data_IF_151158066184
#
_entry.id   IF_151158066184
#
_cell.length_a   1.000
_cell.length_b   1.000
_cell.length_c   1.000
_cell.angle_alpha   90.00
_cell.angle_beta   90.00
_cell.angle_gamma   90.00
#
_symmetry.space_group_name_H-M   'P 1'
#
loop_
_entity.id
_entity.type
_entity.pdbx_description
1 polymer ?
#
# COMPACT_ATOMS: atom_id res chain seq x y z
N UNK A 1 104.59 -42.77 -56.71
CA UNK A 1 103.80 -42.11 -57.89
C UNK A 1 102.33 -42.16 -57.77
N UNK A 2 101.72 -42.05 -55.82
CA UNK A 2 100.37 -42.55 -55.76
C UNK A 2 99.37 -41.43 -54.71
N UNK A 3 100.03 -39.99 -54.79
CA UNK A 3 99.80 -39.22 -53.93
C UNK A 3 98.79 -38.33 -54.87
N UNK A 4 99.11 -37.75 -55.99
CA UNK A 4 98.25 -37.32 -56.40
C UNK A 4 96.86 -37.23 -57.41
N UNK A 5 96.53 -38.43 -57.07
CA UNK A 5 95.25 -38.65 -57.57
C UNK A 5 94.29 -38.56 -56.75
N UNK A 6 94.62 -38.93 -55.08
CA UNK A 6 93.89 -38.98 -53.82
C UNK A 6 93.18 -37.41 -54.14
N UNK A 7 93.97 -36.15 -54.43
CA UNK A 7 93.47 -34.93 -54.35
C UNK A 7 92.61 -34.29 -54.96
N UNK A 8 92.90 -34.80 -56.04
CA UNK A 8 91.18 -34.42 -57.44
C UNK A 8 90.46 -34.80 -57.37
N UNK A 9 89.99 -36.03 -56.32
CA UNK A 9 88.73 -37.20 -55.76
C UNK A 9 88.49 -35.99 -54.59
N UNK A 10 88.79 -35.37 -54.42
CA UNK A 10 88.05 -34.80 -52.93
C UNK A 10 87.76 -33.63 -53.32
N UNK A 11 88.27 -32.77 -54.57
CA UNK A 11 87.21 -31.58 -54.86
C UNK A 11 86.09 -31.82 -56.08
N UNK A 12 86.32 -33.08 -56.65
CA UNK A 12 84.95 -33.20 -57.25
C UNK A 12 83.79 -33.46 -56.58
N UNK A 13 84.13 -34.60 -55.38
CA UNK A 13 83.26 -35.03 -54.38
C UNK A 13 82.26 -34.22 -53.54
N UNK A 14 83.25 -32.71 -53.34
CA UNK A 14 82.49 -31.37 -52.49
C UNK A 14 81.62 -30.70 -53.25
N UNK A 15 82.53 -30.74 -54.96
CA UNK A 15 81.72 -30.05 -55.32
C UNK A 15 80.25 -30.45 -55.82
N UNK A 16 80.13 -31.58 -56.19
CA UNK A 16 78.73 -32.53 -56.05
C UNK A 16 77.60 -32.18 -54.74
N UNK A 17 78.72 -31.92 -53.54
CA UNK A 17 77.87 -32.05 -52.77
C UNK A 17 77.25 -30.50 -52.25
N UNK A 18 78.27 -29.80 -53.15
CA UNK A 18 77.59 -28.33 -52.94
C UNK A 18 75.94 -27.98 -54.18
N UNK A 19 76.92 -28.65 -54.91
CA UNK A 19 75.42 -28.05 -56.14
C UNK A 19 74.17 -28.92 -55.60
N UNK A 20 74.54 -30.39 -54.91
CA UNK A 20 72.93 -30.90 -53.98
C UNK A 20 72.12 -30.00 -53.35
N UNK A 21 73.23 -29.33 -52.74
CA UNK A 21 72.89 -28.54 -51.51
C UNK A 21 72.49 -27.02 -51.62
N UNK A 22 72.91 -26.83 -52.58
CA UNK A 22 72.16 -25.50 -53.26
C UNK A 22 70.91 -25.86 -54.25
N UNK A 23 70.68 -27.05 -54.51
CA UNK A 23 69.32 -27.46 -55.45
C UNK A 23 68.28 -27.42 -54.07
N UNK A 24 68.79 -28.11 -53.04
CA UNK A 24 67.70 -28.58 -51.78
C UNK A 24 67.42 -26.76 -51.49
N UNK A 25 68.08 -25.65 -51.47
CA UNK A 25 67.80 -24.46 -50.34
C UNK A 25 66.39 -23.67 -52.20
N UNK A 26 66.85 -23.98 -52.82
CA UNK A 26 65.20 -23.46 -53.94
C UNK A 26 64.03 -23.80 -53.68
N UNK A 27 64.06 -24.50 -53.02
CA UNK A 27 62.64 -25.71 -53.25
C UNK A 27 61.48 -24.95 -51.93
N UNK A 28 62.27 -23.76 -50.88
CA UNK A 28 61.85 -23.27 -49.76
C UNK A 28 61.67 -21.58 -49.73
N UNK A 29 61.46 -21.31 -50.99
CA UNK A 29 60.69 -19.52 -51.38
C UNK A 29 59.91 -20.16 -52.11
N UNK A 30 59.06 -20.93 -52.13
CA UNK A 30 57.66 -21.37 -52.85
C UNK A 30 56.44 -21.26 -52.04
N UNK A 31 56.09 -20.25 -51.43
CA UNK A 31 54.41 -20.16 -50.81
C UNK A 31 53.66 -19.15 -50.50
N UNK A 32 53.83 -18.37 -51.80
CA UNK A 32 52.81 -16.61 -51.49
C UNK A 32 51.08 -17.53 -51.39
N UNK A 33 49.99 -17.69 -50.15
CA UNK A 33 48.82 -17.72 -49.83
C UNK A 33 48.34 -16.29 -49.47
N UNK A 34 47.47 -15.99 -50.32
CA UNK A 34 46.79 -15.06 -51.03
C UNK A 34 45.50 -15.08 -50.08
N UNK A 35 45.31 -14.51 -48.71
CA UNK A 35 44.02 -15.14 -47.94
C UNK A 35 42.88 -14.81 -48.28
N UNK A 36 41.81 -15.44 -49.41
CA UNK A 36 41.00 -14.80 -49.82
C UNK A 36 39.88 -14.85 -48.30
N UNK A 37 39.40 -14.01 -47.53
CA UNK A 37 38.44 -13.73 -47.01
C UNK A 37 36.95 -14.42 -48.02
N UNK A 38 36.51 -15.20 -47.73
CA UNK A 38 35.47 -15.26 -48.05
C UNK A 38 34.72 -15.03 -46.68
N UNK A 39 33.30 -13.66 -47.02
CA UNK A 39 32.72 -13.39 -46.00
C UNK A 39 31.66 -14.01 -46.11
N UNK A 40 31.23 -14.88 -45.25
CA UNK A 40 29.92 -15.95 -44.79
C UNK A 40 29.05 -15.27 -44.26
N UNK A 41 28.04 -14.39 -45.70
CA UNK A 41 26.77 -13.65 -44.53
C UNK A 41 26.30 -14.86 -44.27
N UNK A 42 26.38 -15.37 -42.94
CA UNK A 42 25.07 -16.10 -42.49
C UNK A 42 23.98 -15.22 -41.84
N UNK A 43 22.97 -14.36 -42.65
CA UNK A 43 21.84 -13.86 -42.34
C UNK A 43 20.60 -14.37 -40.98
N UNK A 44 21.17 -14.90 -40.09
CA UNK A 44 20.30 -15.51 -38.91
C UNK A 44 20.17 -14.18 -38.25
N UNK A 45 18.95 -13.62 -38.05
CA UNK A 45 18.34 -12.68 -37.04
C UNK A 45 18.33 -13.50 -35.89
N UNK A 46 19.21 -12.52 -34.95
CA UNK A 46 19.33 -12.72 -33.71
C UNK A 46 18.01 -12.78 -32.87
N UNK A 47 17.78 -14.08 -31.58
CA UNK A 47 17.09 -13.96 -30.96
C UNK A 47 16.97 -13.91 -29.90
N UNK A 48 16.07 -13.78 -28.87
CA UNK A 48 16.98 -13.88 -27.60
C UNK A 48 15.97 -14.67 -26.74
N UNK A 49 16.59 -15.70 -26.46
CA UNK A 49 15.75 -17.20 -25.89
C UNK A 49 15.91 -16.51 -24.62
N UNK A 50 14.91 -16.87 -23.32
CA UNK A 50 14.66 -17.25 -22.16
C UNK A 50 14.29 -18.77 -21.79
N UNK A 51 15.01 -19.00 -20.70
CA UNK A 51 14.45 -20.22 -19.52
C UNK A 51 14.00 -20.24 -19.12
N UNK A 52 12.81 -21.45 -19.21
CA UNK A 52 11.92 -21.47 -18.08
C UNK A 52 12.39 -21.75 -16.73
N UNK A 53 11.81 -20.71 -15.91
CA UNK A 53 12.15 -21.31 -14.37
C UNK A 53 10.48 -21.96 -13.71
N UNK A 54 10.58 -22.26 -13.61
CA UNK A 54 9.65 -22.52 -12.45
C UNK A 54 10.43 -21.74 -10.54
N UNK A 55 8.90 -21.33 -10.70
CA UNK A 55 9.29 -20.53 -9.50
C UNK A 55 7.43 -20.43 -8.96
N UNK A 56 7.49 -20.20 -7.73
CA UNK A 56 5.77 -20.44 -6.90
C UNK A 56 5.32 -18.98 -7.59
N UNK A 57 4.26 -19.21 -8.18
CA UNK A 57 3.41 -17.56 -8.90
C UNK A 57 2.14 -17.43 -7.43
N UNK A 58 2.12 -16.17 -7.07
CA UNK A 58 1.35 -15.95 -5.99
C UNK A 58 0.31 -14.65 -6.65
N UNK A 59 -1.13 -15.61 -6.52
CA UNK A 59 -1.82 -14.50 -6.82
C UNK A 59 -2.92 -13.72 -5.68
N UNK A 60 -3.19 -12.64 -5.93
CA UNK A 60 -3.45 -11.11 -5.30
C UNK A 60 -4.96 -10.77 -5.74
N UNK A 61 -6.07 -10.78 -4.32
CA UNK A 61 -7.03 -9.86 -4.83
C UNK A 61 -7.30 -9.32 -4.85
N UNK A 62 -7.36 -7.74 -5.32
CA UNK A 62 -7.50 -6.23 -4.42
C UNK A 62 -8.78 -6.00 -4.27
N UNK A 63 -9.55 -5.41 -3.30
CA UNK A 63 -10.48 -5.01 -2.31
C UNK A 63 -10.43 -3.40 -2.29
N UNK A 64 -11.62 -2.78 -1.82
CA UNK A 64 -11.45 -1.64 -1.55
C UNK A 64 -11.62 -1.44 -0.39
N UNK A 65 -11.36 -0.42 0.86
CA UNK A 65 -11.91 -0.55 2.35
C UNK A 65 -11.62 0.86 2.70
N UNK A 66 -12.55 0.90 3.39
CA UNK A 66 -12.40 2.18 4.40
C UNK A 66 -12.30 2.40 5.76
N UNK A 67 -11.42 3.05 6.19
CA UNK A 67 -11.99 3.33 7.60
C UNK A 67 -12.47 3.53 8.80
N UNK A 68 -13.10 2.95 9.96
CA UNK A 68 -14.36 3.21 10.37
C UNK A 68 -13.55 3.40 11.95
N UNK A 69 -14.29 4.20 13.22
CA UNK A 69 -13.94 3.53 14.26
C UNK A 69 -15.23 2.82 14.82
N UNK A 70 -15.28 2.06 15.35
CA UNK A 70 -16.32 1.04 16.03
C UNK A 70 -17.19 1.47 16.76
N UNK A 71 -16.41 2.31 17.78
CA UNK A 71 -16.93 2.79 18.95
C UNK A 71 -16.76 4.02 18.72
N UNK A 72 -18.22 4.47 18.82
CA UNK A 72 -18.78 6.43 18.51
C UNK A 72 -19.69 6.47 19.53
N UNK A 73 -19.75 7.27 20.23
CA UNK A 73 -21.02 8.18 20.68
C UNK A 73 -21.64 9.34 19.99
N UNK A 74 -23.13 9.20 19.98
CA UNK A 74 -23.99 10.36 19.25
C UNK A 74 -24.55 11.20 20.35
N UNK A 75 -24.26 12.28 20.85
CA UNK A 75 -24.76 13.28 21.92
C UNK A 75 -25.64 14.02 20.93
N UNK A 76 -27.40 13.48 21.42
CA UNK A 76 -28.49 13.88 21.06
C UNK A 76 -29.06 14.64 22.40
N UNK A 77 -29.23 16.24 21.47
CA UNK A 77 -30.27 17.10 22.41
C UNK A 77 -31.32 15.58 23.41
N UNK A 78 -31.41 15.93 24.47
CA UNK A 78 -33.19 15.69 25.41
C UNK A 78 -34.18 16.53 24.88
N UNK A 79 -33.68 17.62 24.48
CA UNK A 79 -35.44 18.48 24.96
C UNK A 79 -34.91 19.68 23.83
N UNK A 80 -36.25 20.22 23.43
CA UNK A 80 -36.22 21.29 22.33
C UNK A 80 -35.42 22.43 22.86
N UNK A 81 -34.96 23.45 22.10
CA UNK A 81 -34.25 24.47 23.49
C UNK A 81 -33.41 25.38 22.34
N UNK A 82 -32.49 26.13 22.71
CA UNK A 82 -31.36 26.89 22.75
C UNK A 82 -29.91 26.68 23.36
N UNK A 83 -29.38 26.45 22.10
CA UNK A 83 -27.63 26.50 23.04
C UNK A 83 -27.31 27.59 23.34
N UNK A 84 -26.74 27.67 24.82
CA UNK A 84 -26.63 28.56 25.71
C UNK A 84 -24.55 28.99 25.48
N UNK A 85 -24.12 27.21 25.74
CA UNK A 85 -23.10 27.56 25.66
C UNK A 85 -22.44 26.64 24.92
N UNK A 86 -21.31 26.47 24.27
CA UNK A 86 -20.12 24.98 23.97
C UNK A 86 -18.77 25.24 24.45
N UNK A 87 -18.84 23.97 25.11
CA UNK A 87 -17.69 23.75 25.96
C UNK A 87 -16.29 23.10 25.02
N UNK A 88 -16.48 22.50 24.25
CA UNK A 88 -15.72 21.53 23.62
C UNK A 88 -16.22 21.82 21.62
N UNK A 89 -14.51 21.81 21.14
CA UNK A 89 -14.70 21.99 19.74
C UNK A 89 -13.88 20.88 19.24
N UNK A 90 -14.53 20.32 17.50
CA UNK A 90 -13.52 19.80 17.19
C UNK A 90 -12.46 19.20 17.08
N UNK A 91 -12.24 18.10 17.19
CA UNK A 91 -10.81 17.93 17.88
C UNK A 91 -10.28 17.60 19.13
N UNK A 92 -10.95 18.38 19.88
CA UNK A 92 -10.71 18.29 21.64
C UNK A 92 -11.42 17.35 21.90
N UNK A 93 -10.42 15.97 22.82
CA UNK A 93 -10.39 14.95 23.75
C UNK A 93 -11.67 15.14 24.52
N UNK A 94 -12.53 14.37 24.85
CA UNK A 94 -13.54 14.38 25.80
C UNK A 94 -13.56 13.02 26.76
N UNK A 95 -13.89 13.29 28.37
CA UNK A 95 -13.87 12.17 29.09
C UNK A 95 -15.28 11.72 29.53
N UNK A 96 -15.80 10.67 30.30
CA UNK A 96 -17.26 10.61 30.41
C UNK A 96 -17.41 11.33 31.46
N UNK A 97 -18.84 11.99 31.40
CA UNK A 97 -19.41 12.85 32.41
C UNK A 97 -18.97 14.36 32.04
N UNK A 98 -18.32 14.77 31.08
CA UNK A 98 -17.33 16.21 30.48
C UNK A 98 -18.61 16.56 30.33
N UNK A 99 -18.75 18.10 30.27
CA UNK A 99 -19.64 18.56 29.75
C UNK A 99 -19.63 19.05 28.40
N UNK A 100 -20.10 19.12 27.27
CA UNK A 100 -20.14 19.67 25.98
C UNK A 100 -20.87 20.66 25.83
N UNK A 101 -22.26 20.84 26.11
CA UNK A 101 -23.23 21.58 25.46
C UNK A 101 -23.98 21.97 27.00
N UNK A 102 -25.00 23.17 26.69
CA UNK A 102 -25.26 23.69 27.78
C UNK A 102 -26.61 23.88 26.95
N UNK A 103 -27.46 23.53 27.29
CA UNK A 103 -29.13 23.72 26.38
C UNK A 103 -30.13 24.45 27.22
N UNK A 104 -30.86 25.28 26.99
CA UNK A 104 -32.29 26.37 27.31
C UNK A 104 -33.35 25.85 27.03
N UNK A 105 -34.24 25.07 27.69
CA UNK A 105 -35.70 24.39 27.02
C UNK A 105 -36.30 26.06 26.58
N UNK A 106 -37.12 25.88 25.88
CA UNK A 106 -37.53 26.74 24.25
C UNK A 106 -38.74 27.36 25.77
N UNK A 107 -39.25 26.42 26.71
CA UNK A 107 -40.18 27.17 27.54
C UNK A 107 -39.56 27.89 28.82
N UNK A 108 -38.39 27.50 29.44
CA UNK A 108 -37.75 28.62 30.30
C UNK A 108 -36.72 29.29 29.74
N UNK A 109 -36.95 29.49 28.57
CA UNK A 109 -36.41 30.77 27.78
C UNK A 109 -37.60 31.86 27.44
N UNK A 110 -38.47 31.42 27.55
CA UNK A 110 -39.59 32.03 27.32
C UNK A 110 -39.97 32.81 28.18
N UNK A 111 -40.15 32.21 29.41
CA UNK A 111 -39.98 32.52 31.20
C UNK A 111 -39.15 32.83 31.72
N UNK A 112 -39.11 34.24 32.24
CA UNK A 112 -38.03 34.68 32.74
C UNK A 112 -37.61 34.58 34.00
N UNK A 113 -38.71 34.03 34.29
CA UNK A 113 -39.02 33.41 36.14
C UNK A 113 -39.39 32.19 36.83
N UNK A 114 -39.27 30.96 35.53
CA UNK A 114 -39.76 29.36 35.83
C UNK A 114 -38.70 29.15 36.75
N UNK A 115 -38.71 29.45 38.44
CA UNK A 115 -37.73 28.99 39.07
C UNK A 115 -39.40 27.78 40.15
N UNK A 116 -39.20 27.04 39.11
CA UNK A 116 -40.36 26.12 39.84
C UNK A 116 -39.46 25.25 41.00
N UNK A 117 -40.05 25.30 42.03
CA UNK A 117 -39.11 24.71 42.97
C UNK A 117 -39.75 22.87 42.49
N UNK A 118 -39.13 21.71 42.61
CA UNK A 118 -39.57 20.68 42.33
C UNK A 118 -38.95 19.89 43.28
N UNK A 119 -39.33 18.75 44.33
CA UNK A 119 -38.31 18.23 45.28
C UNK A 119 -37.55 18.62 45.71
N UNK A 120 -37.92 20.33 45.99
CA UNK A 120 -36.48 21.10 46.99
C UNK A 120 -35.43 21.41 46.18
N UNK A 121 -35.42 21.43 44.53
CA UNK A 121 -34.57 21.51 43.47
C UNK A 121 -35.13 22.67 42.90
N UNK A 122 -34.46 24.02 42.44
CA UNK A 122 -35.22 24.65 41.57
C UNK A 122 -34.71 24.41 40.26
N UNK A 123 -35.68 23.52 39.52
CA UNK A 123 -35.70 23.88 37.87
C UNK A 123 -36.03 25.01 37.04
N UNK A 124 -34.21 25.35 37.25
CA UNK A 124 -34.07 26.12 35.91
C UNK A 124 -34.08 26.37 34.20
N UNK A 125 -34.68 24.93 33.74
CA UNK A 125 -34.93 24.65 32.63
C UNK A 125 -33.75 24.47 31.55
N UNK A 126 -32.10 24.69 32.06
CA UNK A 126 -30.95 24.84 31.91
C UNK A 126 -30.56 23.24 32.05
N UNK A 127 -30.02 22.23 30.83
CA UNK A 127 -29.78 21.25 30.74
C UNK A 127 -27.95 21.21 30.15
N UNK A 128 -27.33 20.23 31.23
CA UNK A 128 -25.98 19.93 30.43
C UNK A 128 -25.93 18.66 29.79
N UNK A 129 -25.70 18.80 28.56
CA UNK A 129 -25.33 17.97 27.96
C UNK A 129 -23.73 16.86 28.23
N UNK A 130 -23.78 15.64 28.58
CA UNK A 130 -22.45 15.12 29.15
C UNK A 130 -21.69 14.05 28.23
N UNK A 131 -20.96 13.91 28.19
CA UNK A 131 -20.27 12.66 27.76
C UNK A 131 -20.59 11.57 28.04
N UNK A 132 -21.00 9.94 27.52
CA UNK A 132 -20.83 9.16 28.25
C UNK A 132 -19.47 8.30 28.32
N UNK A 133 -18.93 8.14 26.93
CA UNK A 133 -17.73 7.47 26.46
C UNK A 133 -16.88 8.98 26.14
N UNK A 134 -15.40 8.08 26.22
CA UNK A 134 -13.96 8.42 26.31
C UNK A 134 -13.75 8.64 24.63
N UNK A 135 -13.38 9.95 24.55
CA UNK A 135 -13.10 9.69 22.39
C UNK A 135 -12.49 10.87 22.24
N UNK A 136 -12.30 11.07 20.84
CA UNK A 136 -12.03 12.86 20.18
C UNK A 136 -13.27 12.89 19.47
N UNK A 137 -13.76 14.66 19.90
CA UNK A 137 -14.93 15.06 19.08
C UNK A 137 -14.67 14.98 18.00
N UNK A 138 -15.60 14.69 16.79
CA UNK A 138 -15.34 14.04 14.97
C UNK A 138 -16.26 15.32 14.69
N UNK A 139 -17.60 15.04 14.98
CA UNK A 139 -18.63 16.46 14.54
C UNK A 139 -19.38 17.19 15.22
N UNK A 140 -19.35 18.73 15.20
CA UNK A 140 -19.86 19.39 16.17
C UNK A 140 -20.71 20.28 14.92
N UNK A 141 -21.89 20.01 14.72
CA UNK A 141 -23.39 21.30 13.51
C UNK A 141 -23.26 22.32 14.23
N UNK A 142 -23.81 22.85 15.13
CA UNK A 142 -24.00 23.50 16.31
C UNK A 142 -22.99 24.86 17.22
N UNK A 143 -23.67 25.86 17.07
CA UNK A 143 -22.79 27.06 17.52
C UNK A 143 -23.99 27.52 18.87
N UNK A 144 -22.72 28.59 19.69
CA UNK A 144 -24.17 29.23 20.71
C UNK A 144 -24.83 30.07 19.85
N UNK A 145 -26.65 30.12 20.86
CA UNK A 145 -27.33 30.66 20.07
C UNK A 145 -28.31 29.86 19.41
N UNK A 146 -27.87 28.49 18.65
CA UNK A 146 -28.82 27.95 17.87
C UNK A 146 -29.69 27.09 18.29
N UNK A 147 -30.56 26.80 17.87
CA UNK A 147 -32.28 26.44 17.75
C UNK A 147 -31.50 24.44 17.68
N UNK A 148 -32.01 23.87 18.43
CA UNK A 148 -32.03 22.46 18.54
C UNK A 148 -33.10 21.88 18.78
N UNK A 149 -33.58 20.45 18.43
CA UNK A 149 -34.52 20.12 18.52
C UNK A 149 -34.78 18.46 19.21
N UNK A 150 -35.51 18.47 20.03
CA UNK A 150 -35.95 16.71 20.64
C UNK A 150 -34.92 15.91 20.13
N UNK A 151 -34.03 14.90 20.50
CA UNK A 151 -33.23 13.65 19.42
C UNK A 151 -32.00 14.20 18.43
N UNK A 152 -32.14 15.25 18.17
CA UNK A 152 -31.25 16.27 17.31
C UNK A 152 -29.73 15.87 17.38
N UNK A 153 -29.02 15.39 16.47
CA UNK A 153 -27.50 15.37 16.71
C UNK A 153 -27.09 15.87 16.86
N UNK A 154 -26.18 16.82 17.95
CA UNK A 154 -25.53 17.72 18.33
C UNK A 154 -24.10 17.62 17.72
N UNK A 155 -23.33 16.38 18.24
CA UNK A 155 -21.74 15.77 17.90
C UNK A 155 -21.89 14.72 18.26
N UNK A 156 -20.36 14.01 17.66
CA UNK A 156 -20.33 12.50 17.66
C UNK A 156 -18.78 12.68 17.91
N UNK A 157 -18.43 11.27 19.12
CA UNK A 157 -17.56 11.12 19.86
C UNK A 157 -17.02 9.94 19.44
N UNK A 158 -15.99 9.89 18.91
CA UNK A 158 -15.04 8.52 18.15
C UNK A 158 -14.24 8.49 18.81
N UNK A 159 -14.08 6.92 19.39
CA UNK A 159 -13.01 6.22 20.23
C UNK A 159 -11.67 6.33 19.01
N UNK A 160 -10.66 6.47 19.34
CA UNK A 160 -9.28 6.56 18.47
C UNK A 160 -8.44 5.29 18.35
N UNK A 161 -8.94 4.43 19.45
CA UNK A 161 -8.08 3.61 19.62
C UNK A 161 -9.54 1.95 18.92
N UNK A 162 -10.52 2.46 18.62
CA UNK A 162 -11.14 1.51 18.08
C UNK A 162 -11.69 1.84 16.51
N UNK A 163 -10.36 1.89 15.98
CA UNK A 163 -9.70 2.28 14.39
C UNK A 163 -9.93 0.82 13.77
N UNK A 164 -10.72 0.56 13.01
CA UNK A 164 -10.67 -0.33 12.32
C UNK A 164 -10.97 -0.20 10.28
N UNK A 165 -10.37 -1.36 9.86
CA UNK A 165 -10.74 -0.79 8.64
C UNK A 165 -11.73 -2.52 7.50
N UNK A 166 -13.05 -1.98 7.41
CA UNK A 166 -13.88 -2.64 6.86
C UNK A 166 -13.59 -2.65 5.22
N UNK A 167 -13.44 -4.10 4.87
CA UNK A 167 -13.12 -4.75 3.45
C UNK A 167 -13.95 -4.79 3.23
N UNK A 168 -14.39 -4.10 1.50
CA UNK A 168 -16.27 -4.53 0.94
C UNK A 168 -15.53 -5.40 0.48
N UNK A 169 -16.10 -6.65 0.31
CA UNK A 169 -16.09 -8.03 -0.02
C UNK A 169 -17.54 -8.08 -1.67
N UNK A 170 -17.56 -8.30 -2.39
CA UNK A 170 -18.37 -8.71 -3.46
C UNK A 170 -18.91 -10.11 -3.41
N UNK A 171 -19.76 -10.20 -3.11
CA UNK A 171 -20.60 -11.35 -2.46
C UNK A 171 -19.75 -13.04 -3.17
N UNK A 172 -19.43 -12.55 -4.73
CA UNK A 172 -18.47 -13.70 -5.44
C UNK A 172 -17.62 -14.11 -5.01
N UNK A 173 -16.91 -13.64 -4.11
CA UNK A 173 -15.68 -13.47 -3.91
C UNK A 173 -15.10 -14.05 -2.42
N UNK A 174 -17.07 -14.03 -1.21
CA UNK A 174 -16.43 -14.40 -0.02
C UNK A 174 -16.14 -15.77 0.47
N UNK A 175 -17.27 -16.80 -0.53
CA UNK A 175 -16.76 -17.90 -0.06
C UNK A 175 -15.23 -18.42 0.10
N UNK A 176 -14.39 -17.33 -0.88
CA UNK A 176 -12.89 -17.45 -0.94
C UNK A 176 -11.74 -17.31 0.36
N UNK A 177 -12.66 -16.07 0.83
CA UNK A 177 -12.13 -15.51 2.16
C UNK A 177 -12.47 -15.95 3.16
N UNK A 178 -11.40 -16.26 4.03
CA UNK A 178 -11.49 -17.43 5.35
C UNK A 178 -10.79 -15.66 6.37
N UNK A 179 -11.76 -15.99 7.40
CA UNK A 179 -11.52 -15.68 9.08
C UNK A 179 -9.96 -16.31 9.31
N UNK A 180 -8.98 -15.06 9.82
CA UNK A 180 -7.97 -15.15 9.98
C UNK A 180 -6.59 -15.12 8.66
N UNK A 181 -7.06 -14.62 7.60
CA UNK A 181 -6.20 -14.49 6.39
C UNK A 181 -5.60 -13.49 6.48
N UNK A 182 -4.85 -13.61 6.08
CA UNK A 182 -3.15 -12.23 6.11
C UNK A 182 -3.59 -12.38 5.23
N UNK A 183 -3.65 -10.42 5.03
CA UNK A 183 -3.55 -9.41 3.83
C UNK A 183 -2.60 -8.30 4.30
N UNK A 184 -2.74 -7.48 2.95
CA UNK A 184 -1.84 -6.33 2.23
C UNK A 184 -2.50 -5.00 2.75
N UNK A 185 -2.85 -4.27 3.55
CA UNK A 185 -3.53 -2.71 3.57
C UNK A 185 -2.12 -2.06 2.50
N UNK A 186 -3.02 -1.61 1.65
CA UNK A 186 -2.32 -0.65 0.89
C UNK A 186 -2.68 0.80 0.88
N UNK A 187 -2.22 2.19 0.93
CA UNK A 187 -2.08 3.22 2.01
C UNK A 187 -2.58 4.08 0.43
N UNK A 188 -3.12 4.97 0.48
CA UNK A 188 -3.16 5.85 -0.78
C UNK A 188 -2.05 6.52 -0.76
N UNK A 189 -0.84 6.74 0.14
CA UNK A 189 0.39 7.12 0.15
C UNK A 189 1.74 5.89 -0.56
N UNK A 190 0.89 5.34 -0.78
CA UNK A 190 2.06 3.76 -1.11
C UNK A 190 2.35 3.07 0.03
N UNK A 191 1.93 3.38 1.13
CA UNK A 191 2.65 2.65 2.48
C UNK A 191 1.88 1.22 2.56
N UNK A 192 2.54 0.02 2.93
CA UNK A 192 2.35 -1.26 2.92
C UNK A 192 2.00 -1.71 4.55
N UNK A 193 0.69 -2.30 4.86
CA UNK A 193 0.82 -2.48 6.52
C UNK A 193 0.01 -4.25 6.59
N UNK A 194 0.94 -4.86 7.25
CA UNK A 194 0.45 -6.14 7.18
C UNK A 194 -0.69 -6.46 8.43
N UNK A 195 -2.04 -7.09 7.74
CA UNK A 195 -3.07 -7.21 8.33
C UNK A 195 -3.41 -8.59 8.05
N UNK A 196 -4.93 -8.86 8.95
CA UNK A 196 -5.37 -10.04 9.16
C UNK A 196 -6.96 -9.73 9.30
N UNK A 197 -7.85 -10.59 8.10
CA UNK A 197 -8.85 -10.40 8.80
C UNK A 197 -9.64 -11.15 9.63
N UNK A 198 -10.19 -10.03 10.68
CA UNK A 198 -10.49 -10.68 12.12
C UNK A 198 -11.88 -11.02 12.35
N UNK A 199 -12.95 -10.66 11.84
CA UNK A 199 -14.21 -10.79 11.66
C UNK A 199 -14.98 -10.32 10.52
N UNK A 200 -15.84 -10.98 10.17
CA UNK A 200 -17.38 -10.68 8.93
C UNK A 200 -18.50 -10.31 9.81
N UNK A 201 -18.52 -9.11 9.23
CA UNK A 201 -20.21 -8.34 9.66
C UNK A 201 -20.75 -9.16 9.11
N UNK A 202 -22.12 -9.68 9.47
CA UNK A 202 -23.14 -10.24 8.79
C UNK A 202 -24.01 -9.04 8.13
N UNK A 203 -23.57 -8.67 7.34
CA UNK A 203 -24.04 -6.88 6.84
C UNK A 203 -24.51 -6.70 5.15
N UNK A 204 -25.17 -7.15 5.01
CA UNK A 204 -25.40 -6.78 3.33
C UNK A 204 -25.68 -5.41 3.14
N UNK A 205 -24.84 -5.09 2.40
CA UNK A 205 -24.99 -2.98 2.08
C UNK A 205 -26.07 -3.23 1.09
N UNK A 206 -27.09 -3.35 0.68
CA UNK A 206 -28.21 -3.80 -0.35
C UNK A 206 -28.11 -2.57 -1.74
N UNK A 207 -27.22 -1.32 -1.31
CA UNK A 207 -27.27 -0.77 -2.56
C UNK A 207 -26.12 -1.71 -3.13
N UNK A 208 -24.81 -1.66 -2.63
CA UNK A 208 -23.41 -1.79 -3.20
C UNK A 208 -23.34 -3.67 -3.24
N UNK A 209 -24.05 -4.66 -2.66
CA UNK A 209 -24.21 -5.69 -2.86
C UNK A 209 -22.77 -6.46 -2.43
N UNK A 210 -22.25 -6.18 -1.24
CA UNK A 210 -21.03 -6.38 -0.72
C UNK A 210 -21.41 -6.71 0.41
N UNK A 211 -20.37 -7.52 0.90
CA UNK A 211 -20.72 -8.04 2.06
C UNK A 211 -18.86 -7.64 3.07
N UNK A 212 -19.69 -6.84 4.36
CA UNK A 212 -18.34 -6.42 5.01
C UNK A 212 -17.99 -6.97 6.39
#
# INVERSE_FOLDING_TARGET
>A
MKEKTKQIYYEKRFKKWLTILLLQFLFIVGCASESKNEVVINNRTPVSIANPVVTSLSEYMTFNANTTFLSKEIVRSTFQGFITKVYKNIGDYVKPGEVIFQIVTKEAYAADSLKLKLNGEAFSGTILLKAKTDGVLTELNYNTGDFVSDGEQLAVISNPSSLAVLLNIPYQHASKIKIQSHCLLLLPNGNKINGIISKSLPSVDQISQTQT
#
